data_IF_974663569601
#
_entry.id   IF_974663569601
#
_cell.length_a   1.000
_cell.length_b   1.000
_cell.length_c   1.000
_cell.angle_alpha   90.00
_cell.angle_beta   90.00
_cell.angle_gamma   90.00
#
_symmetry.space_group_name_H-M   'P 1'
#
loop_
_entity.id
_entity.type
_entity.pdbx_description
1 polymer ?
#
# COMPACT_ATOMS: atom_id res chain seq x y z
N UNK A 1 -2.85 12.20 5.57
CA UNK A 1 -3.77 13.42 6.25
C UNK A 1 -3.77 13.43 7.55
N UNK A 2 -4.35 14.02 8.47
CA UNK A 2 -3.62 14.71 10.01
C UNK A 2 -5.18 13.83 10.62
N UNK A 3 -5.01 13.33 11.92
CA UNK A 3 -6.35 13.25 12.70
C UNK A 3 -6.42 14.37 13.45
N UNK A 4 -7.35 14.96 13.38
CA UNK A 4 -7.76 16.08 14.30
C UNK A 4 -7.53 16.01 15.75
N UNK A 5 -7.69 14.82 16.22
CA UNK A 5 -7.34 14.51 17.57
C UNK A 5 -6.00 14.29 18.51
N UNK A 6 -5.65 13.48 17.61
CA UNK A 6 -4.06 13.24 18.04
C UNK A 6 -2.96 13.94 17.21
N UNK A 7 -3.28 15.08 16.08
CA UNK A 7 -2.34 15.84 15.30
C UNK A 7 -1.42 14.38 14.52
N UNK A 8 -1.27 13.74 14.68
CA UNK A 8 -0.72 12.84 14.09
C UNK A 8 -0.71 11.98 12.63
N UNK A 9 0.10 12.09 11.42
CA UNK A 9 -0.17 11.70 10.03
C UNK A 9 -0.99 10.50 10.55
N UNK A 10 -1.49 10.57 9.35
CA UNK A 10 -2.78 9.07 9.30
C UNK A 10 -2.76 8.85 7.91
N UNK A 11 -3.52 7.78 7.22
CA UNK A 11 -3.87 6.99 6.05
C UNK A 11 -5.10 6.58 5.92
N UNK A 12 -5.14 6.76 5.11
CA UNK A 12 -6.62 5.83 4.71
C UNK A 12 -6.60 5.26 4.32
N UNK A 13 -6.90 3.51 4.30
CA UNK A 13 -7.11 1.99 3.94
C UNK A 13 -8.21 2.18 3.09
N UNK A 14 -8.48 2.04 1.73
CA UNK A 14 -9.28 1.72 0.74
C UNK A 14 -9.76 0.30 1.13
N UNK A 15 -8.66 -0.43 1.30
CA UNK A 15 -8.87 -2.03 1.55
C UNK A 15 -8.01 -2.99 1.47
N UNK A 16 -7.88 -3.92 1.44
CA UNK A 16 -6.50 -5.09 1.77
C UNK A 16 -7.34 -6.11 0.53
N UNK A 17 -6.40 -6.59 -0.08
CA UNK A 17 -6.90 -8.20 -1.15
C UNK A 17 -5.90 -9.20 -0.38
N UNK A 18 -6.26 -10.16 0.00
CA UNK A 18 -5.62 -11.48 0.34
C UNK A 18 -6.21 -12.91 -0.52
N UNK A 19 -4.91 -13.46 -0.50
CA UNK A 19 -4.82 -14.56 -1.25
C UNK A 19 -4.59 -15.80 0.25
N UNK A 20 -5.90 -15.18 0.84
CA UNK A 20 -5.59 -16.80 1.81
C UNK A 20 -7.01 -16.83 2.50
N UNK A 21 -7.22 -17.97 3.24
CA UNK A 21 -8.45 -18.50 4.18
C UNK A 21 -8.60 -17.70 4.98
N UNK A 22 -7.55 -17.21 5.71
CA UNK A 22 -7.41 -16.35 7.13
C UNK A 22 -8.56 -15.19 6.78
N UNK A 23 -8.16 -15.18 5.50
CA UNK A 23 -9.30 -13.71 5.31
C UNK A 23 -10.65 -13.66 5.89
N UNK A 24 -11.37 -14.66 6.04
CA UNK A 24 -12.53 -14.92 6.96
C UNK A 24 -12.59 -13.93 8.46
N UNK A 25 -11.97 -14.19 9.06
CA UNK A 25 -11.90 -13.50 10.54
C UNK A 25 -11.65 -12.05 10.43
N UNK A 26 -10.70 -11.39 9.97
CA UNK A 26 -10.52 -10.02 9.48
C UNK A 26 -11.85 -9.37 8.94
N UNK A 27 -12.51 -10.10 7.75
CA UNK A 27 -13.61 -9.55 7.26
C UNK A 27 -15.19 -9.50 7.93
N UNK A 28 -15.16 -11.06 8.69
CA UNK A 28 -16.53 -10.97 9.17
C UNK A 28 -16.88 -10.70 10.47
N UNK A 29 -15.58 -11.30 11.19
CA UNK A 29 -15.61 -10.95 12.48
C UNK A 29 -15.68 -9.13 12.77
N UNK A 30 -14.49 -9.08 12.15
CA UNK A 30 -13.60 -7.26 12.27
C UNK A 30 -14.19 -5.98 11.63
N UNK A 31 -15.07 -6.51 10.43
CA UNK A 31 -15.77 -6.09 9.64
C UNK A 31 -14.60 -4.90 8.82
N UNK A 32 -13.45 -5.47 8.33
CA UNK A 32 -12.19 -4.99 8.01
C UNK A 32 -12.61 -5.35 6.03
N UNK A 33 -12.41 -4.05 5.08
CA UNK A 33 -12.19 -4.14 3.84
C UNK A 33 -11.65 -5.21 3.27
N UNK A 34 -11.29 -5.99 3.95
CA UNK A 34 -10.36 -7.03 3.07
C UNK A 34 -11.45 -7.96 1.95
N UNK A 35 -10.60 -8.50 1.32
CA UNK A 35 -11.31 -8.88 -0.22
C UNK A 35 -10.64 -9.87 -0.76
N UNK A 36 -11.04 -11.19 -0.97
CA UNK A 36 -9.94 -12.61 -1.98
C UNK A 36 -9.85 -11.97 -2.90
N UNK A 37 -8.25 -12.76 -3.28
CA UNK A 37 -7.87 -12.34 -4.64
C UNK A 37 -6.89 -13.23 -5.17
N UNK A 38 -6.76 -13.29 -6.12
CA UNK A 38 -5.61 -14.23 -6.60
C UNK A 38 -4.55 -13.49 -7.00
N UNK A 39 -3.23 -13.69 -6.23
CA UNK A 39 -2.37 -12.95 -6.47
C UNK A 39 -1.20 -14.17 -7.33
N UNK A 40 -0.28 -13.58 -7.90
CA UNK A 40 0.31 -14.28 -9.23
C UNK A 40 1.90 -13.45 -9.11
N UNK A 41 2.64 -13.51 -9.25
CA UNK A 41 3.68 -13.19 -9.21
C UNK A 41 4.95 -14.07 -10.13
N UNK A 42 5.61 -13.14 -11.51
CA UNK A 42 6.70 -13.79 -12.12
C UNK A 42 7.96 -12.53 -12.00
N UNK A 43 8.41 -13.33 -11.08
CA UNK A 43 9.65 -12.20 -10.43
C UNK A 43 11.15 -12.83 -11.02
N UNK A 44 12.08 -11.98 -11.32
CA UNK A 44 13.18 -12.66 -11.62
C UNK A 44 14.21 -11.73 -11.17
N UNK A 45 15.53 -12.21 -10.33
CA UNK A 45 16.25 -11.39 -10.05
C UNK A 45 17.90 -11.85 -10.35
N UNK A 46 19.03 -10.61 -10.58
CA UNK A 46 20.12 -11.27 -10.51
C UNK A 46 21.21 -11.76 -9.65
N UNK A 47 22.89 -11.73 -9.71
CA UNK A 47 23.23 -11.98 -8.90
C UNK A 47 23.28 -11.52 -7.17
N UNK A 48 23.43 -9.94 -7.41
CA UNK A 48 22.77 -9.08 -6.71
C UNK A 48 21.90 -8.58 -5.99
N UNK A 49 20.66 -9.39 -6.23
CA UNK A 49 18.99 -9.64 -5.99
C UNK A 49 18.29 -8.24 -6.39
N UNK A 50 19.18 -8.10 -7.24
CA UNK A 50 17.47 -7.02 -8.02
C UNK A 50 17.02 -7.33 -8.89
N UNK A 51 15.95 -6.72 -9.05
CA UNK A 51 14.82 -7.58 -10.03
C UNK A 51 15.22 -7.00 -11.59
N UNK A 52 15.26 -7.85 -12.24
CA UNK A 52 15.69 -7.66 -13.65
C UNK A 52 14.08 -7.70 -14.24
N UNK A 53 13.24 -8.84 -13.53
CA UNK A 53 11.78 -8.44 -13.77
C UNK A 53 10.75 -8.75 -12.15
N UNK A 54 9.83 -7.91 -12.46
CA UNK A 54 8.80 -8.08 -11.14
C UNK A 54 7.90 -7.74 -11.81
N UNK A 55 6.90 -8.56 -11.71
CA UNK A 55 5.17 -8.35 -12.50
C UNK A 55 4.70 -9.14 -11.14
N UNK A 56 3.92 -8.28 -11.00
CA UNK A 56 2.46 -8.62 -9.63
C UNK A 56 1.01 -7.58 -10.66
N UNK A 57 0.04 -9.58 -10.73
CA UNK A 57 -1.17 -9.59 -11.37
C UNK A 57 -2.42 -9.81 -10.06
N UNK A 58 -3.11 -9.33 -9.91
CA UNK A 58 -3.70 -9.59 -8.74
C UNK A 58 -5.33 -9.27 -9.37
N UNK A 59 -6.15 -11.03 -9.09
CA UNK A 59 -7.64 -10.98 -9.61
C UNK A 59 -9.09 -10.85 -8.90
N UNK A 60 -9.60 -10.32 -8.55
CA UNK A 60 -10.13 -10.02 -7.37
C UNK A 60 -11.47 -9.41 -8.02
N UNK A 61 -12.69 -10.46 -6.99
CA UNK A 61 -14.56 -9.57 -7.80
C UNK A 61 -14.31 -8.14 -7.21
N UNK A 62 -13.50 -7.65 -6.61
CA UNK A 62 -13.27 -6.06 -5.84
C UNK A 62 -12.90 -5.03 -6.59
N UNK A 63 -11.52 -5.65 -7.13
CA UNK A 63 -10.54 -4.46 -7.94
C UNK A 63 -9.69 -5.38 -8.27
N UNK A 64 -9.23 -5.24 -9.77
CA UNK A 64 -8.18 -5.84 -10.10
C UNK A 64 -6.22 -4.75 -9.98
N UNK A 65 -5.57 -5.44 -9.89
CA UNK A 65 -4.08 -4.63 -10.01
C UNK A 65 -3.01 -5.22 -10.71
N UNK A 66 -2.41 -4.68 -11.81
CA UNK A 66 -1.58 -5.33 -12.57
C UNK A 66 -0.21 -4.30 -12.05
N UNK A 67 1.16 -4.11 -12.01
CA UNK A 67 2.52 -3.96 -11.78
C UNK A 67 3.15 -4.69 -12.82
N UNK A 68 4.50 -3.85 -13.43
CA UNK A 68 5.83 -4.72 -13.71
C UNK A 68 6.47 -3.18 -13.94
N UNK A 69 7.59 -4.01 -13.04
CA UNK A 69 9.21 -3.05 -12.38
C UNK A 69 10.23 -3.74 -12.98
N UNK A 70 11.28 -3.04 -13.09
CA UNK A 70 12.29 -3.67 -13.25
C UNK A 70 13.39 -3.27 -12.32
N UNK A 71 14.84 -3.18 -11.93
CA UNK A 71 16.21 -2.44 -11.28
C UNK A 71 17.04 -2.45 -11.92
N UNK A 72 17.53 -1.38 -11.60
CA UNK A 72 19.60 -0.84 -12.17
C UNK A 72 19.77 -0.90 -11.06
N UNK A 73 21.70 -0.67 -11.00
CA UNK A 73 22.23 0.08 -10.20
C UNK A 73 21.92 1.35 -10.63
N UNK A 74 21.48 1.93 -11.92
CA UNK A 74 21.84 3.49 -11.92
C UNK A 74 20.48 4.40 -11.97
N UNK A 75 19.33 3.06 -11.34
CA UNK A 75 17.85 4.03 -10.83
C UNK A 75 18.18 4.71 -9.86
N UNK A 76 17.79 6.49 -10.63
CA UNK A 76 18.10 7.09 -9.75
C UNK A 76 17.17 7.83 -8.86
N UNK A 77 17.15 8.25 -7.48
CA UNK A 77 16.02 8.83 -6.32
C UNK A 77 15.68 10.21 -6.96
N UNK A 78 14.33 10.27 -7.32
CA UNK A 78 13.84 11.47 -6.96
C UNK A 78 13.17 11.49 -6.07
N UNK A 79 13.43 12.95 -5.27
CA UNK A 79 12.71 13.55 -3.78
C UNK A 79 13.09 14.73 -3.91
N UNK A 80 13.10 15.64 -5.36
CA UNK A 80 12.69 16.94 -5.33
C UNK A 80 11.63 17.07 -4.46
N UNK A 81 11.42 18.89 -4.17
CA UNK A 81 10.43 18.80 -3.16
C UNK A 81 10.85 18.80 -2.01
N UNK A 82 11.68 17.51 -0.99
CA UNK A 82 11.93 17.20 -0.20
C UNK A 82 13.64 17.61 0.40
N UNK A 83 13.77 18.22 1.57
CA UNK A 83 15.24 18.79 1.74
C UNK A 83 16.35 17.58 1.62
N UNK A 84 16.07 16.19 2.10
CA UNK A 84 16.85 15.49 1.87
C UNK A 84 16.08 13.98 1.63
N UNK A 85 16.83 12.70 0.75
CA UNK A 85 16.53 11.74 0.72
C UNK A 85 15.85 10.75 2.13
N UNK A 86 16.18 11.35 3.75
CA UNK A 86 15.84 10.93 4.36
C UNK A 86 14.06 11.03 4.87
N UNK A 87 13.98 12.30 4.58
CA UNK A 87 12.68 13.14 4.82
C UNK A 87 11.91 12.72 3.38
N UNK A 88 12.15 12.45 2.92
CA UNK A 88 11.34 11.72 1.66
C UNK A 88 11.01 10.57 2.08
N UNK A 89 11.75 9.73 2.51
CA UNK A 89 11.66 8.09 2.93
C UNK A 89 10.45 8.15 4.05
N UNK A 90 10.87 9.09 5.12
CA UNK A 90 9.95 9.25 6.55
C UNK A 90 8.38 9.62 5.74
N UNK A 91 8.76 10.50 5.02
CA UNK A 91 7.52 11.13 4.49
C UNK A 91 5.93 10.01 3.79
N UNK A 92 7.09 9.04 2.74
CA UNK A 92 6.49 7.62 2.16
C UNK A 92 5.70 6.77 2.61
N UNK A 93 6.81 6.40 4.22
CA UNK A 93 7.14 5.14 4.37
C UNK A 93 6.20 5.14 6.12
N UNK A 94 6.42 6.60 6.91
CA UNK A 94 5.72 6.67 8.38
C UNK A 94 4.37 6.41 9.06
N UNK A 95 3.64 6.62 8.08
CA UNK A 95 2.08 6.92 8.65
C UNK A 95 1.97 5.27 9.70
N UNK A 96 1.93 5.40 11.17
CA UNK A 96 1.51 4.13 11.81
C UNK A 96 0.06 3.81 11.98
N UNK A 97 -0.98 5.06 11.69
CA UNK A 97 -2.01 4.86 12.23
C UNK A 97 -2.79 5.04 10.54
N UNK A 98 -4.02 4.27 10.40
CA UNK A 98 -5.13 4.55 9.59
C UNK A 98 -6.47 4.04 9.97
N UNK A 99 -7.04 5.20 9.09
CA UNK A 99 -8.82 5.35 9.12
C UNK A 99 -8.95 4.06 7.64
N UNK A 100 -10.46 3.25 8.07
CA UNK A 100 -10.83 2.98 7.32
C UNK A 100 -12.46 3.04 7.15
N UNK A 101 -13.61 2.84 6.12
CA UNK A 101 -14.61 3.06 6.24
C UNK A 101 -14.95 1.06 6.54
N UNK A 102 -15.60 0.71 7.92
CA UNK A 102 -16.10 -0.77 7.99
C UNK A 102 -16.96 -1.34 6.90
N UNK A 103 -17.07 -2.13 7.19
CA UNK A 103 -18.42 -3.01 6.27
C UNK A 103 -19.99 -2.96 7.22
N UNK A 104 -19.87 -2.56 8.02
CA UNK A 104 -20.80 -2.04 8.52
C UNK A 104 -20.96 -0.61 8.73
N UNK A 105 -20.41 0.21 7.81
CA UNK A 105 -20.89 1.85 7.70
C UNK A 105 -20.05 2.27 8.78
N UNK A 106 -19.48 1.73 9.75
CA UNK A 106 -18.65 2.81 11.07
C UNK A 106 -17.62 2.84 10.48
N UNK A 107 -16.70 4.05 11.45
CA UNK A 107 -15.27 4.68 10.91
C UNK A 107 -14.51 3.39 12.04
N UNK A 108 -13.42 2.71 11.32
CA UNK A 108 -12.16 1.89 11.87
C UNK A 108 -11.25 2.50 11.99
N UNK A 109 -9.85 2.14 12.79
CA UNK A 109 -8.98 2.47 12.64
C UNK A 109 -8.30 1.19 13.69
N UNK A 110 -6.79 1.08 12.74
CA UNK A 110 -5.95 -0.45 13.51
C UNK A 110 -4.43 1.13 12.98
N UNK A 111 -3.47 0.17 13.66
CA UNK A 111 -1.80 0.57 13.66
C UNK A 111 -1.51 -0.59 13.16
N UNK A 112 -0.47 -0.06 12.08
CA UNK A 112 0.51 -1.18 11.64
C UNK A 112 1.91 -0.53 12.62
N UNK A 113 2.72 -1.27 12.60
CA UNK A 113 4.25 -1.32 13.24
C UNK A 113 4.73 -2.04 11.56
N UNK A 114 6.48 -1.51 11.56
CA UNK A 114 7.12 -1.91 10.28
C UNK A 114 8.55 -1.31 11.03
N UNK A 115 9.92 -1.86 10.81
CA UNK A 115 11.12 -1.37 11.04
C UNK A 115 11.75 -0.54 9.69
N UNK A 116 12.45 0.45 10.38
CA UNK A 116 12.91 1.08 9.10
C UNK A 116 12.65 0.16 7.70
N UNK A 117 12.37 1.04 6.92
CA UNK A 117 11.84 0.22 5.41
C UNK A 117 13.16 0.79 4.55
N UNK A 118 13.86 0.13 3.95
CA UNK A 118 15.06 0.51 3.09
C UNK A 118 14.41 0.31 1.07
N UNK A 119 14.11 1.02 0.98
CA UNK A 119 13.59 0.54 -0.19
C UNK A 119 14.64 1.39 -1.77
N UNK A 120 14.72 0.81 -2.37
CA UNK A 120 15.30 0.89 -3.89
C UNK A 120 15.07 1.73 -4.81
N UNK A 121 15.33 2.66 -5.76
CA UNK A 121 14.35 2.94 -6.89
C UNK A 121 14.04 1.53 -7.77
N UNK A 122 13.15 2.12 -8.76
CA UNK A 122 13.15 0.86 -9.58
C UNK A 122 12.96 1.56 -10.95
N UNK A 123 12.80 0.86 -11.96
CA UNK A 123 11.96 1.26 -13.08
C UNK A 123 10.24 1.09 -13.45
N UNK A 124 9.22 1.70 -13.64
CA UNK A 124 8.31 1.43 -14.08
C UNK A 124 8.08 1.23 -15.39
N UNK A 125 7.30 0.09 -15.93
CA UNK A 125 7.21 -0.53 -17.34
C UNK A 125 5.90 -0.45 -17.08
N UNK A 126 5.02 -0.72 -16.43
CA UNK A 126 3.51 -0.79 -16.53
C UNK A 126 2.49 -1.03 -14.72
N UNK A 127 1.99 0.33 -14.85
CA UNK A 127 0.97 -0.42 -13.64
C UNK A 127 -0.34 0.47 -13.96
N UNK A 128 -1.37 -0.49 -13.17
CA UNK A 128 -2.81 -0.70 -13.65
C UNK A 128 -3.30 -0.70 -12.24
N UNK A 129 -4.10 0.33 -11.65
CA UNK A 129 -4.90 0.05 -9.88
C UNK A 129 -6.39 0.35 -10.58
N UNK A 130 -7.26 -0.47 -10.87
CA UNK A 130 -8.79 -0.51 -11.07
C UNK A 130 -9.73 0.47 -9.94
N UNK A 131 -9.04 0.11 -8.90
CA UNK A 131 -9.48 1.02 -7.62
C UNK A 131 -9.78 1.87 -8.00
N UNK A 132 -8.06 2.72 -7.64
CA UNK A 132 -8.06 4.04 -8.01
C UNK A 132 -8.55 4.49 -8.97
N UNK A 133 -8.59 4.52 -10.39
CA UNK A 133 -9.44 5.34 -11.52
C UNK A 133 -10.91 4.87 -11.23
N UNK A 134 -11.40 3.81 -10.57
CA UNK A 134 -12.54 3.64 -10.52
C UNK A 134 -13.21 4.67 -9.02
N UNK A 135 -12.26 5.17 -8.34
CA UNK A 135 -12.41 6.07 -7.46
C UNK A 135 -12.55 7.80 -7.70
N UNK A 136 -12.25 7.53 -9.20
CA UNK A 136 -11.49 8.89 -9.40
C UNK A 136 -10.31 9.64 -8.87
N UNK A 137 -9.19 8.49 -8.32
CA UNK A 137 -8.08 9.30 -7.51
C UNK A 137 -6.73 9.61 -8.62
N UNK A 138 -7.09 8.55 -9.15
CA UNK A 138 -5.62 8.19 -10.56
C UNK A 138 -6.17 7.81 -11.59
N UNK A 139 -6.45 8.03 -12.62
CA UNK A 139 -6.54 7.62 -13.82
C UNK A 139 -5.23 7.03 -14.65
N UNK A 140 -6.19 6.04 -15.20
CA UNK A 140 -5.18 4.85 -16.18
C UNK A 140 -3.64 5.78 -16.75
N UNK A 141 -3.75 6.73 -17.20
CA UNK A 141 -2.49 7.45 -18.21
C UNK A 141 -1.29 7.89 -16.96
N UNK A 142 -2.35 8.47 -16.00
CA UNK A 142 -1.79 9.02 -14.45
C UNK A 142 -0.85 7.74 -14.14
N UNK A 143 -1.59 6.82 -13.88
CA UNK A 143 -0.57 5.66 -13.38
C UNK A 143 0.89 5.05 -13.54
N UNK A 144 0.62 5.43 -15.05
CA UNK A 144 1.84 5.16 -15.59
C UNK A 144 3.07 6.00 -15.41
N UNK A 145 2.79 7.08 -14.43
CA UNK A 145 3.84 8.37 -14.53
C UNK A 145 3.89 8.66 -13.03
N UNK A 146 4.56 7.68 -12.65
CA UNK A 146 4.20 7.79 -10.46
C UNK A 146 5.68 8.51 -10.78
N UNK A 147 4.91 9.54 -9.98
CA UNK A 147 6.70 10.63 -9.14
C UNK A 147 7.62 9.65 -8.88
N UNK A 148 7.13 8.54 -8.03
CA UNK A 148 8.65 7.77 -7.76
C UNK A 148 8.09 6.60 -7.70
N UNK A 149 8.99 5.07 -7.93
CA UNK A 149 8.69 4.04 -8.00
C UNK A 149 9.95 3.23 -7.03
N UNK A 150 9.63 2.81 -6.08
CA UNK A 150 10.62 1.82 -4.90
C UNK A 150 10.15 1.13 -4.69
N UNK A 151 10.83 -0.60 -4.09
CA UNK A 151 11.17 -1.47 -4.41
C UNK A 151 11.67 -2.00 -2.96
N UNK A 152 11.25 -2.44 -2.37
CA UNK A 152 11.64 -3.69 -1.00
C UNK A 152 11.81 -5.09 -1.32
N UNK A 153 12.84 -6.12 -1.48
CA UNK A 153 12.46 -7.05 -1.37
C UNK A 153 11.40 -7.84 -0.83
N UNK A 154 11.65 -7.85 0.69
CA UNK A 154 11.15 -8.18 1.58
C UNK A 154 10.77 -7.04 2.99
N UNK A 155 10.13 -7.19 3.62
CA UNK A 155 9.30 -6.23 4.66
C UNK A 155 8.74 -6.87 5.27
N UNK A 156 9.05 -6.71 6.49
CA UNK A 156 8.17 -7.33 8.03
C UNK A 156 7.23 -6.32 8.36
N UNK A 157 6.09 -6.46 9.15
CA UNK A 157 5.13 -5.80 9.61
C UNK A 157 4.65 -6.65 10.03
N UNK A 158 4.08 -5.57 11.80
CA UNK A 158 2.81 -5.95 12.50
C UNK A 158 1.95 -5.17 12.39
N UNK A 159 0.50 -5.75 11.93
CA UNK A 159 -0.66 -5.75 12.25
C UNK A 159 -1.31 -5.49 13.58
N UNK A 160 -1.64 -4.72 14.46
CA UNK A 160 -2.18 -4.69 15.79
C UNK A 160 -3.39 -5.39 15.48
N UNK A 161 -4.03 -6.21 16.07
CA UNK A 161 -5.76 -6.61 15.75
C UNK A 161 -5.81 -7.06 17.06
N UNK A 162 -7.14 -6.77 17.88
CA UNK A 162 -8.27 -6.43 16.87
C UNK A 162 -8.21 -4.92 16.32
N UNK A 163 -8.60 -4.52 15.55
CA UNK A 163 -8.83 -3.05 15.08
C UNK A 163 -9.99 -2.41 15.96
N UNK A 164 -9.56 -0.63 15.73
CA UNK A 164 -11.11 -0.39 16.89
C UNK A 164 -12.15 0.65 16.07
N UNK A 165 -12.82 0.12 16.42
CA UNK A 165 -14.83 0.72 16.27
C UNK A 165 -14.68 1.81 16.87
N UNK A 166 -14.38 3.03 16.01
CA UNK A 166 -14.62 4.31 16.30
C UNK A 166 -16.29 5.11 16.40
N UNK A 167 -16.82 4.49 17.37
CA UNK A 167 -18.37 5.59 17.45
C UNK A 167 -17.92 6.66 17.66
N UNK A 168 -18.49 7.75 16.65
CA UNK A 168 -19.16 8.67 16.29
C UNK A 168 -20.27 9.03 17.49
N UNK A 169 -19.73 9.60 18.74
CA UNK A 169 -20.39 10.18 19.53
C UNK A 169 -20.42 11.85 19.04
N UNK A 170 -21.37 11.68 18.19
CA UNK A 170 -21.61 13.80 18.37
C UNK A 170 -21.69 14.36 19.30
N UNK A 171 -20.38 15.29 19.54
CA UNK A 171 -20.50 16.41 20.69
C UNK A 171 -21.01 17.52 19.23
#
# INVERSE_FOLDING_TARGET
MIDQETQERCVWFLGTTLDSWTLIVPRYVWQLPWHSAQIEFDCQQDAEGRYTQYKMRTQSAWATSDVHLSQSEHDPWHFEGFPNLESYQVFLTHPLAGFYHRRDGKLGSYRVWHGRLHPKPATLHYARFELLARLNLVCYEDQLKPYSVLIEPINEFTIYLPPSCLNHSGK
#
